data_IF_603754718602
#
_entry.id   IF_603754718602
#
_cell.length_a   1.000
_cell.length_b   1.000
_cell.length_c   1.000
_cell.angle_alpha   90.00
_cell.angle_beta   90.00
_cell.angle_gamma   90.00
#
_symmetry.space_group_name_H-M   'P 1'
#
loop_
_entity.id
_entity.type
_entity.pdbx_description
1 polymer ?
#
# COMPACT_ATOMS: atom_id res chain seq x y z
N UNK A 1 -5.79 12.05 -13.72
CA UNK A 1 -4.54 11.16 -14.40
C UNK A 1 -3.42 11.10 -13.75
N UNK A 2 -2.64 11.92 -14.06
CA UNK A 2 -1.28 13.14 -14.00
C UNK A 2 -0.67 12.03 -12.25
N UNK A 3 -2.13 12.43 -11.00
CA UNK A 3 -1.48 11.96 -9.95
C UNK A 3 -1.48 10.60 -9.48
N UNK A 4 -2.21 9.60 -10.24
CA UNK A 4 -2.22 7.95 -10.63
C UNK A 4 -1.11 7.95 -11.29
N UNK A 5 -0.44 8.16 -12.00
CA UNK A 5 0.76 8.15 -12.75
C UNK A 5 2.07 8.58 -11.98
N UNK A 6 1.95 9.39 -11.03
CA UNK A 6 3.19 9.91 -10.18
C UNK A 6 3.38 8.74 -8.90
N UNK A 7 1.82 8.44 -8.61
CA UNK A 7 1.87 7.41 -7.28
C UNK A 7 2.44 6.06 -7.87
N UNK A 8 2.27 5.85 -9.36
CA UNK A 8 2.18 4.48 -9.65
C UNK A 8 3.74 4.11 -9.64
N UNK A 9 4.22 5.19 -10.76
CA UNK A 9 5.67 5.62 -10.91
C UNK A 9 6.19 5.50 -9.45
N UNK A 10 6.44 6.32 -8.05
CA UNK A 10 7.19 6.34 -6.77
C UNK A 10 6.90 4.89 -6.85
N UNK A 11 5.61 4.40 -6.08
CA UNK A 11 5.23 2.71 -6.06
C UNK A 11 5.62 2.19 -6.41
N UNK A 12 6.57 1.71 -7.80
CA UNK A 12 6.85 0.51 -9.13
C UNK A 12 8.23 1.34 -7.87
N UNK A 13 9.01 2.24 -8.12
CA UNK A 13 10.56 2.69 -7.80
C UNK A 13 10.84 1.80 -6.44
N UNK A 14 9.92 2.10 -5.30
CA UNK A 14 9.75 1.55 -3.92
C UNK A 14 10.07 0.24 -4.31
N UNK A 15 8.66 -0.47 -5.03
CA UNK A 15 8.49 -1.79 -5.26
C UNK A 15 10.40 -2.53 -5.66
N UNK A 16 11.11 -1.86 -6.76
CA UNK A 16 12.24 -2.06 -7.10
C UNK A 16 13.24 -2.27 -6.01
N UNK A 17 12.86 -1.40 -5.42
CA UNK A 17 14.15 -0.87 -3.90
C UNK A 17 13.77 -1.99 -3.22
N UNK A 18 12.59 -2.61 -2.81
CA UNK A 18 12.24 -3.54 -1.95
C UNK A 18 12.69 -4.81 -2.42
N UNK A 19 12.55 -5.27 -4.01
CA UNK A 19 13.07 -6.32 -4.34
C UNK A 19 14.74 -6.29 -4.48
N UNK A 20 15.41 -5.35 -5.06
CA UNK A 20 16.64 -5.53 -4.90
C UNK A 20 17.13 -5.52 -3.30
N UNK A 21 16.96 -4.95 -2.34
CA UNK A 21 17.33 -5.05 -0.55
C UNK A 21 16.64 -6.13 0.11
N UNK A 22 15.42 -7.26 -0.39
CA UNK A 22 14.64 -7.92 -0.04
C UNK A 22 14.43 -8.89 -0.39
N UNK A 23 14.48 -9.32 -1.65
CA UNK A 23 14.51 -10.52 -2.30
C UNK A 23 12.99 -10.21 -2.94
N UNK A 24 12.09 -11.87 -3.25
CA UNK A 24 11.37 -11.60 -4.43
C UNK A 24 10.18 -11.34 -3.17
N UNK A 25 10.45 -12.09 -1.97
CA UNK A 25 9.53 -11.89 -0.47
C UNK A 25 9.19 -10.52 -0.48
N UNK A 26 10.39 -9.56 -0.43
CA UNK A 26 9.92 -8.16 0.03
C UNK A 26 9.19 -7.39 -1.23
N UNK A 27 9.83 -7.67 -2.36
CA UNK A 27 9.03 -7.49 -3.81
C UNK A 27 7.31 -7.76 -3.52
N UNK A 28 7.41 -8.71 -3.04
CA UNK A 28 5.48 -8.98 -3.22
C UNK A 28 5.01 -7.93 -1.82
N UNK A 29 5.62 -8.36 -0.67
CA UNK A 29 4.83 -7.06 0.29
C UNK A 29 4.69 -6.02 -0.56
N UNK A 30 6.01 -5.38 -0.95
CA UNK A 30 5.63 -3.92 -1.60
C UNK A 30 4.95 -3.79 -2.88
N UNK A 31 4.70 -4.69 -3.38
CA UNK A 31 3.13 -4.79 -4.94
C UNK A 31 2.30 -3.94 -4.37
N UNK A 32 1.88 -5.45 -3.12
CA UNK A 32 0.55 -5.71 -2.12
C UNK A 32 0.43 -3.87 -1.73
N UNK A 33 1.71 -3.19 -0.85
CA UNK A 33 1.33 -2.00 -0.61
C UNK A 33 1.13 -1.35 -1.48
N UNK A 34 1.55 -1.05 -2.69
CA UNK A 34 1.42 -0.30 -3.86
C UNK A 34 -0.33 -0.19 -4.13
N UNK A 35 -0.92 -1.59 -4.70
CA UNK A 35 -1.85 -2.15 -4.54
C UNK A 35 -3.01 -1.58 -3.54
N UNK A 36 -2.80 -1.84 -2.29
CA UNK A 36 -3.57 -1.01 -1.31
C UNK A 36 -3.56 0.54 -0.87
N UNK A 37 -2.56 1.00 -1.04
CA UNK A 37 -2.55 2.26 -1.12
C UNK A 37 -3.18 3.10 -2.27
N UNK A 38 -3.27 2.59 -3.59
CA UNK A 38 -3.38 3.25 -4.76
C UNK A 38 -5.34 2.92 -4.70
N UNK A 39 -5.81 1.88 -4.57
CA UNK A 39 -7.30 1.30 -3.72
C UNK A 39 -7.87 2.36 -2.80
N UNK A 40 -6.96 2.59 -1.89
CA UNK A 40 -7.14 4.09 -0.83
C UNK A 40 -7.66 4.85 -1.62
N UNK A 41 -6.47 5.26 -2.08
CA UNK A 41 -6.62 7.03 -2.76
C UNK A 41 -7.80 7.07 -3.98
N UNK A 42 -8.24 5.85 -4.72
CA UNK A 42 -9.09 5.79 -5.11
C UNK A 42 -10.90 5.67 -4.48
N UNK A 43 -10.53 5.54 -3.21
CA UNK A 43 -12.03 5.68 -2.47
C UNK A 43 -12.18 6.51 -1.94
N UNK A 44 -10.64 7.14 -1.43
CA UNK A 44 -11.07 8.45 -0.86
C UNK A 44 -11.15 9.65 -1.68
N UNK A 45 -10.57 9.70 -2.63
CA UNK A 45 -10.28 11.26 -3.60
C UNK A 45 -11.76 11.89 -4.28
N UNK A 46 -12.55 10.95 -4.42
CA UNK A 46 -14.05 11.40 -4.44
C UNK A 46 -14.79 12.08 -3.69
N UNK A 47 -13.92 11.78 -2.49
CA UNK A 47 -15.09 12.47 -1.25
C UNK A 47 -14.25 13.60 -0.38
N UNK A 48 -13.29 13.97 -0.82
CA UNK A 48 -12.18 15.43 -0.61
C UNK A 48 -12.92 16.82 -0.34
N UNK A 49 -14.48 17.11 -1.20
CA UNK A 49 -15.17 17.25 -0.86
C UNK A 49 -15.90 17.02 0.00
N UNK A 50 -16.83 16.58 0.43
CA UNK A 50 -17.59 15.75 1.21
C UNK A 50 -17.73 15.92 2.33
N UNK A 51 -19.28 15.90 3.35
CA UNK A 51 -19.36 16.31 4.75
C UNK A 51 -18.32 15.52 5.57
N UNK A 52 -18.01 15.27 6.14
CA UNK A 52 -17.05 14.98 7.32
C UNK A 52 -17.70 13.39 7.52
N UNK A 53 -18.55 12.90 7.91
CA UNK A 53 -18.98 11.75 8.07
C UNK A 53 -18.70 10.64 6.91
N UNK A 54 -19.30 11.19 5.38
CA UNK A 54 -18.90 10.62 3.71
C UNK A 54 -17.20 10.64 3.84
N UNK A 55 -16.23 11.52 4.12
CA UNK A 55 -15.03 11.72 4.21
C UNK A 55 -14.39 10.47 5.12
N UNK A 56 -14.82 10.61 6.67
CA UNK A 56 -14.73 9.98 7.40
C UNK A 56 -14.89 8.19 7.25
N UNK A 57 -15.84 8.08 6.39
CA UNK A 57 -16.43 6.69 6.21
C UNK A 57 -15.40 5.83 5.07
N UNK A 58 -14.94 7.16 4.17
CA UNK A 58 -13.68 6.72 3.09
C UNK A 58 -12.54 6.41 3.41
N UNK A 59 -12.10 7.23 4.20
CA UNK A 59 -11.04 7.42 4.94
C UNK A 59 -10.55 5.73 5.57
N UNK A 60 -11.70 5.09 6.32
CA UNK A 60 -12.17 4.10 7.26
C UNK A 60 -11.77 3.44 6.33
N UNK A 61 -12.57 3.05 5.27
CA UNK A 61 -12.85 2.16 4.37
C UNK A 61 -11.52 2.06 3.90
N UNK A 62 -10.33 3.01 3.75
CA UNK A 62 -8.93 2.95 2.97
C UNK A 62 -8.08 2.48 3.71
N UNK A 63 -8.07 2.69 5.13
CA UNK A 63 -7.27 1.79 6.42
C UNK A 63 -7.98 0.73 6.64
N UNK A 64 -9.17 0.14 5.97
CA UNK A 64 -9.52 -1.22 6.08
C UNK A 64 -8.54 -2.30 5.37
N UNK A 65 -8.56 -1.29 3.79
CA UNK A 65 -8.38 -1.92 2.73
C UNK A 65 -6.68 -2.10 3.32
N UNK A 66 -5.95 -1.64 3.90
CA UNK A 66 -4.51 -1.96 4.14
C UNK A 66 -3.84 -2.69 5.16
N UNK A 67 -5.50 -2.15 6.17
CA UNK A 67 -4.82 -3.62 7.04
C UNK A 67 -5.18 -4.89 6.70
N UNK A 68 -6.61 -5.14 5.93
CA UNK A 68 -6.53 -6.24 5.48
C UNK A 68 -5.34 -7.01 4.29
N UNK A 69 -5.08 -5.95 3.37
CA UNK A 69 -3.80 -6.59 2.57
C UNK A 69 -2.45 -7.18 3.52
N UNK A 70 -2.33 -6.25 4.84
CA UNK A 70 -1.00 -6.92 5.51
C UNK A 70 -1.66 -8.23 6.54
N UNK A 71 -2.59 -8.13 6.38
CA UNK A 71 -3.83 -9.73 7.28
C UNK A 71 -3.56 -10.46 6.74
N UNK A 72 -3.64 -10.21 5.35
CA UNK A 72 -3.57 -11.63 4.54
C UNK A 72 -2.20 -11.74 4.01
N UNK A 73 -1.34 -10.96 3.64
CA UNK A 73 -0.13 -11.13 3.71
C UNK A 73 0.56 -12.07 4.68
N UNK A 74 0.52 -11.50 6.31
CA UNK A 74 0.77 -12.14 7.26
C UNK A 74 0.60 -13.37 7.39
N UNK A 75 -0.72 -13.57 7.05
CA UNK A 75 -1.57 -14.77 7.09
C UNK A 75 -1.16 -16.07 6.28
N UNK A 76 -0.42 -15.57 4.77
CA UNK A 76 -0.39 -16.42 3.80
C UNK A 76 1.42 -16.84 4.01
N UNK A 77 1.98 -16.05 4.54
CA UNK A 77 3.56 -16.03 4.95
C UNK A 77 3.73 -17.03 6.11
N UNK A 78 2.59 -16.44 6.98
CA UNK A 78 2.73 -17.69 8.45
C UNK A 78 2.39 -19.17 7.84
N UNK A 79 1.59 -19.29 6.95
CA UNK A 79 1.15 -20.63 6.64
C UNK A 79 1.79 -21.63 5.69
N UNK A 80 2.93 -20.42 4.39
CA UNK A 80 3.55 -20.93 3.35
C UNK A 80 5.02 -20.46 3.72
N UNK A 81 5.89 -20.30 4.94
CA UNK A 81 6.83 -19.97 5.13
C UNK A 81 8.00 -20.38 4.05
N UNK A 82 7.84 -21.71 3.74
CA UNK A 82 9.14 -22.05 2.55
C UNK A 82 8.91 -21.44 1.52
N UNK A 83 7.71 -20.62 1.00
CA UNK A 83 7.45 -19.86 -0.17
C UNK A 83 7.68 -18.50 0.14
N UNK A 84 7.17 -17.92 1.16
CA UNK A 84 7.28 -16.41 1.33
C UNK A 84 8.15 -15.60 2.92
N UNK A 85 8.95 -15.93 2.96
CA UNK A 85 9.10 -15.29 3.89
C UNK A 85 8.80 -14.04 4.93
N UNK A 86 8.07 -14.50 5.81
CA UNK A 86 7.40 -13.33 6.25
C UNK A 86 8.49 -11.94 6.72
N UNK A 87 9.36 -12.09 7.37
CA UNK A 87 9.89 -10.95 7.67
C UNK A 87 10.27 -9.70 6.51
N UNK A 88 10.85 -10.85 5.31
CA UNK A 88 11.22 -9.80 4.25
C UNK A 88 9.78 -8.92 3.80
N UNK A 89 8.77 -10.06 3.47
CA UNK A 89 7.40 -9.43 2.84
C UNK A 89 6.61 -8.22 3.37
N UNK A 90 6.97 -8.52 5.56
CA UNK A 90 6.10 -7.44 5.86
C UNK A 90 6.67 -5.94 5.69
N UNK A 91 8.72 -6.17 5.90
CA UNK A 91 9.35 -5.18 5.60
C UNK A 91 8.97 -4.54 4.40
N UNK A 92 9.13 -5.30 3.42
CA UNK A 92 8.64 -4.41 1.82
C UNK A 92 7.59 -4.15 1.89
N UNK A 93 6.16 -4.84 2.54
CA UNK A 93 4.87 -3.70 2.69
C UNK A 93 4.88 -2.63 3.42
N UNK A 94 5.74 -2.80 4.39
CA UNK A 94 5.65 -1.16 5.52
C UNK A 94 6.63 -0.08 4.51
N UNK A 95 7.28 -0.72 4.08
CA UNK A 95 8.99 0.00 3.21
C UNK A 95 8.20 0.44 1.99
N UNK A 96 7.27 -0.10 1.62
CA UNK A 96 6.41 0.58 0.35
C UNK A 96 5.24 1.60 0.94
N UNK A 97 4.48 1.23 2.12
CA UNK A 97 3.42 1.89 2.22
C UNK A 97 3.64 3.16 3.05
N UNK A 98 4.70 3.22 3.84
CA UNK A 98 5.02 4.36 4.26
C UNK A 98 5.59 5.70 3.89
N UNK A 99 6.65 6.18 2.92
CA UNK A 99 6.71 6.73 2.04
C UNK A 99 5.27 6.98 1.39
N UNK A 100 4.51 6.13 0.72
CA UNK A 100 3.11 6.09 0.13
C UNK A 100 2.25 6.76 0.76
N UNK A 101 2.37 6.75 1.71
CA UNK A 101 1.02 7.35 2.84
C UNK A 101 1.75 8.86 3.06
N UNK A 102 2.55 9.52 3.16
CA UNK A 102 3.14 10.81 3.18
C UNK A 102 3.15 11.67 1.68
N UNK A 103 3.36 10.89 0.58
CA UNK A 103 2.85 11.04 -0.84
C UNK A 103 1.57 11.37 -0.74
N UNK A 104 0.32 10.88 0.12
CA UNK A 104 -0.95 10.71 -0.27
C UNK A 104 -1.29 12.71 0.04
N UNK A 105 -0.47 13.03 1.01
CA UNK A 105 -1.18 14.33 1.28
C UNK A 105 -1.11 15.18 0.04
N UNK A 106 0.12 15.12 -1.40
CA UNK A 106 0.47 15.76 -2.07
C UNK A 106 -0.63 15.37 -3.30
N UNK A 107 -0.86 14.18 -3.65
CA UNK A 107 -2.09 13.23 -4.49
C UNK A 107 -3.87 13.81 -4.14
N UNK A 108 -4.09 14.00 -2.51
CA UNK A 108 -5.02 14.30 -2.64
C UNK A 108 -5.73 15.71 -2.65
N UNK A 109 -4.98 16.74 -2.66
CA UNK A 109 -4.95 18.19 -3.34
C UNK A 109 -4.98 17.85 -4.98
#
# INVERSE_FOLDING_TARGET
MRPYVLLIAVGVGLVAVAVVLGGRAAGIGGALAMVAQTAAVALLRPAMTASQPVFMGRWLGGMGIRALMLGILLAVSATHRDRLALLPAALGYLGVLLPLLFTETRFLR
#
